data_IF_481063514828
#
_entry.id   IF_481063514828
#
_cell.length_a   1.000
_cell.length_b   1.000
_cell.length_c   1.000
_cell.angle_alpha   90.00
_cell.angle_beta   90.00
_cell.angle_gamma   90.00
#
_symmetry.space_group_name_H-M   'P 1'
#
loop_
_entity.id
_entity.type
_entity.pdbx_description
1 polymer ?
#
# COMPACT_ATOMS: atom_id res chain seq x y z
N UNK A 1 -12.51 15.41 17.04
CA UNK A 1 -11.30 16.01 16.43
C UNK A 1 -11.54 16.29 15.13
N UNK A 2 -11.38 17.38 14.75
CA UNK A 2 -11.34 17.65 13.21
C UNK A 2 -9.68 18.31 12.99
N UNK A 3 -9.00 17.40 12.31
CA UNK A 3 -7.91 17.90 11.28
C UNK A 3 -7.96 18.70 10.39
N UNK A 4 -7.34 19.74 10.31
CA UNK A 4 -7.21 20.76 9.48
C UNK A 4 -6.21 20.56 8.48
N UNK A 5 -6.36 20.72 7.15
CA UNK A 5 -5.06 20.05 6.01
C UNK A 5 -4.13 22.01 6.13
N UNK A 6 -2.90 21.49 5.86
CA UNK A 6 -2.10 20.02 5.81
C UNK A 6 -2.09 19.06 6.72
N UNK A 7 -2.31 18.13 6.73
CA UNK A 7 -2.05 17.02 7.51
C UNK A 7 -1.37 15.69 7.20
N UNK A 8 -0.92 15.31 8.59
CA UNK A 8 -0.32 14.09 8.33
C UNK A 8 -0.55 13.13 9.81
N UNK A 9 -1.10 11.83 9.48
CA UNK A 9 -1.95 10.94 10.11
C UNK A 9 -0.49 9.84 9.89
N UNK A 10 -0.23 9.76 11.06
CA UNK A 10 1.22 8.46 11.75
C UNK A 10 -0.15 7.37 12.24
N UNK A 11 -0.18 6.23 11.92
CA UNK A 11 -0.27 4.99 13.33
C UNK A 11 0.82 3.72 12.66
N UNK A 12 0.33 2.60 14.12
CA UNK A 12 1.37 1.90 13.90
C UNK A 12 0.72 0.18 14.19
N UNK A 13 1.18 -0.65 13.90
CA UNK A 13 0.46 -2.17 13.99
C UNK A 13 0.72 -2.95 13.57
N UNK A 14 0.41 -3.76 13.22
CA UNK A 14 0.84 -5.33 12.39
C UNK A 14 -0.92 -6.28 12.20
N UNK A 15 -1.41 -5.48 11.07
CA UNK A 15 -2.48 -6.22 10.48
C UNK A 15 -1.96 -7.24 9.61
N UNK A 16 -3.35 -7.91 9.53
CA UNK A 16 -3.13 -9.47 8.55
C UNK A 16 -4.09 -9.59 7.55
N UNK A 17 -3.61 -10.74 6.82
CA UNK A 17 -4.20 -10.51 5.22
C UNK A 17 -4.75 -12.00 5.65
N UNK A 18 -6.02 -12.57 4.70
CA UNK A 18 -6.52 -13.38 5.20
C UNK A 18 -6.56 -14.20 3.72
N UNK A 19 -5.60 -14.79 3.21
CA UNK A 19 -5.07 -15.20 2.16
C UNK A 19 -6.16 -16.71 1.54
N UNK A 20 -6.64 -15.92 0.40
CA UNK A 20 -7.65 -16.96 -0.30
C UNK A 20 -7.49 -16.96 -1.68
N UNK A 21 -6.39 -16.39 -2.21
CA UNK A 21 -5.61 -16.35 -3.44
C UNK A 21 -4.52 -17.20 -3.79
N UNK A 22 -4.04 -17.05 -4.69
CA UNK A 22 -3.00 -18.07 -5.07
C UNK A 22 -1.66 -16.69 -5.12
N UNK A 23 -1.97 -15.30 -5.46
CA UNK A 23 -1.10 -13.66 -5.60
C UNK A 23 -0.05 -14.16 -4.63
N UNK A 24 0.96 -13.03 -4.86
CA UNK A 24 1.63 -12.70 -3.91
C UNK A 24 1.75 -11.23 -3.37
N UNK A 25 1.78 -11.01 -2.38
CA UNK A 25 1.69 -9.85 -1.57
C UNK A 25 2.21 -9.29 -0.10
N UNK A 26 1.73 -8.53 0.38
CA UNK A 26 1.75 -8.57 2.24
C UNK A 26 0.58 -7.63 2.60
N UNK A 27 0.11 -7.78 4.25
CA UNK A 27 -0.23 -7.19 4.60
C UNK A 27 -0.37 -5.48 4.33
N UNK A 28 1.44 -5.13 4.30
CA UNK A 28 1.55 -3.55 3.93
C UNK A 28 0.81 -3.26 2.93
N UNK A 29 1.21 -3.87 1.84
CA UNK A 29 0.69 -3.50 0.25
C UNK A 29 -0.47 -3.95 0.31
N UNK A 30 -1.47 -4.92 0.65
CA UNK A 30 -3.04 -4.84 0.66
C UNK A 30 -3.78 -3.87 1.17
N UNK A 31 -3.13 -3.55 2.76
CA UNK A 31 -3.76 -1.98 2.95
C UNK A 31 -3.18 -1.08 2.04
N UNK A 32 -2.59 -0.47 1.12
CA UNK A 32 -1.88 0.27 0.00
C UNK A 32 -3.36 0.13 -0.73
N UNK A 33 -3.52 -0.80 -1.67
CA UNK A 33 -4.20 -1.58 -2.39
C UNK A 33 -5.43 -1.01 -2.58
N UNK A 34 -6.31 -1.34 -0.83
CA UNK A 34 -7.44 -1.85 -1.10
C UNK A 34 -8.14 -0.29 0.16
N UNK A 35 -7.01 1.13 -0.05
CA UNK A 35 -6.83 2.37 0.22
C UNK A 35 -7.02 3.14 -0.98
N UNK A 36 -6.06 2.32 -1.79
CA UNK A 36 -5.94 2.68 -3.36
C UNK A 36 -7.67 3.01 -4.31
N UNK A 37 -8.50 1.90 -3.91
CA UNK A 37 -9.38 1.39 -4.45
C UNK A 37 -10.36 2.52 -3.83
N UNK A 38 -10.76 2.76 -2.81
CA UNK A 38 -11.52 3.40 -1.79
C UNK A 38 -11.16 5.36 -2.34
N UNK A 39 -9.53 5.81 -2.59
CA UNK A 39 -9.36 6.97 -2.98
C UNK A 39 -9.61 6.98 -4.31
N UNK A 40 -9.71 6.35 -5.11
CA UNK A 40 -9.74 6.50 -6.52
C UNK A 40 -10.71 7.36 -6.98
N UNK A 41 -9.85 8.39 -7.55
CA UNK A 41 -10.37 9.78 -8.32
C UNK A 41 -10.06 11.08 -6.75
N UNK A 42 -9.98 10.58 -5.92
CA UNK A 42 -9.35 11.81 -5.01
C UNK A 42 -8.28 12.63 -4.94
N UNK A 43 -8.19 13.91 -5.07
CA UNK A 43 -6.54 14.38 -5.15
C UNK A 43 -5.99 14.57 -3.89
N UNK A 44 -4.99 14.62 -3.42
CA UNK A 44 -4.40 15.47 -2.56
C UNK A 44 -4.35 14.68 -1.23
N UNK A 45 -4.14 13.03 -1.51
CA UNK A 45 -4.21 12.08 -0.49
C UNK A 45 -2.68 11.20 -1.13
N UNK A 46 -1.63 10.61 -0.26
CA UNK A 46 -0.38 10.28 -0.21
C UNK A 46 -0.57 9.32 0.69
N UNK A 47 -0.94 7.65 0.89
CA UNK A 47 -0.56 6.55 1.61
C UNK A 47 0.93 6.01 1.68
N UNK A 48 1.92 6.24 2.38
CA UNK A 48 2.50 4.79 2.73
C UNK A 48 2.35 3.80 3.80
N UNK A 49 2.08 2.51 3.24
CA UNK A 49 2.55 1.58 4.67
C UNK A 49 3.72 0.66 4.13
N UNK A 50 4.32 0.31 4.96
CA UNK A 50 5.66 -0.23 5.03
C UNK A 50 5.66 -0.87 6.67
N UNK A 51 6.06 -2.49 6.66
CA UNK A 51 6.92 -2.85 7.35
C UNK A 51 8.14 -2.77 8.05
N UNK A 52 8.53 -2.15 9.21
CA UNK A 52 9.61 -1.43 9.41
C UNK A 52 11.40 -2.19 9.49
N UNK A 53 10.67 -3.92 9.20
CA UNK A 53 11.95 -4.30 8.42
C UNK A 53 12.45 -4.82 7.74
N UNK A 54 11.32 -3.95 6.79
CA UNK A 54 11.80 -3.63 5.36
C UNK A 54 11.64 -4.86 4.30
N UNK A 55 10.33 -5.96 5.22
CA UNK A 55 10.12 -6.69 4.17
C UNK A 55 8.80 -6.77 4.32
N UNK A 56 7.61 -7.22 3.56
CA UNK A 56 5.90 -7.37 3.74
C UNK A 56 5.45 -8.75 2.98
N UNK A 57 5.23 -9.40 3.71
CA UNK A 57 4.70 -10.99 2.91
C UNK A 57 6.02 -11.58 2.32
N UNK A 58 6.40 -12.48 1.83
CA UNK A 58 7.16 -12.97 0.59
C UNK A 58 7.51 -12.73 -0.39
N UNK A 59 8.40 -11.31 0.03
CA UNK A 59 8.30 -9.90 -1.07
C UNK A 59 9.71 -9.49 -0.57
N UNK A 60 10.05 -8.76 -1.44
CA UNK A 60 11.34 -8.03 -1.58
C UNK A 60 11.30 -6.53 -1.37
N UNK A 61 9.77 -6.43 -1.27
CA UNK A 61 9.71 -4.70 -0.68
C UNK A 61 8.59 -4.59 1.06
N UNK A 62 9.08 -3.64 1.09
CA UNK A 62 8.87 -3.45 2.82
C UNK A 62 7.09 -3.08 2.80
N UNK A 63 6.90 -2.60 1.83
CA UNK A 63 5.11 -2.06 1.20
C UNK A 63 5.26 -1.42 -0.10
N UNK A 64 4.03 -0.32 0.30
CA UNK A 64 4.16 0.10 -1.16
C UNK A 64 3.10 1.62 -0.64
N UNK A 65 3.59 2.89 -1.88
CA UNK A 65 2.63 3.96 -2.17
C UNK A 65 1.13 4.03 -2.79
N UNK A 66 0.53 4.53 -2.59
CA UNK A 66 -1.14 4.35 -2.67
C UNK A 66 -1.73 6.00 -2.82
N UNK A 67 -2.37 6.27 -3.84
CA UNK A 67 -2.26 7.59 -3.78
C UNK A 67 -4.26 7.56 -4.80
N UNK A 68 -4.85 8.29 -4.89
CA UNK A 68 -6.21 8.15 -5.49
C UNK A 68 -6.18 8.39 -6.92
N UNK A 69 -4.53 8.33 -7.47
CA UNK A 69 -4.60 7.97 -8.74
C UNK A 69 -3.67 6.46 -8.75
N UNK A 70 -3.46 6.07 -8.12
CA UNK A 70 -3.30 4.48 -8.49
C UNK A 70 -3.89 3.36 -8.79
N UNK A 71 -5.25 3.63 -8.78
CA UNK A 71 -5.98 2.87 -9.63
C UNK A 71 -6.31 3.24 -11.50
N UNK A 72 -6.32 4.53 -11.58
CA UNK A 72 -5.61 4.79 -13.06
C UNK A 72 -4.45 4.49 -13.67
N UNK A 73 -3.26 4.17 -12.64
CA UNK A 73 -2.14 4.07 -13.50
C UNK A 73 -2.75 2.33 -13.71
N UNK A 74 -2.86 1.64 -12.43
CA UNK A 74 -3.28 0.32 -13.34
C UNK A 74 -3.91 0.25 -14.50
N UNK A 75 -5.05 0.87 -14.31
CA UNK A 75 -5.81 0.47 -16.00
C UNK A 75 -5.09 1.10 -16.91
N UNK A 76 -4.10 1.95 -17.06
CA UNK A 76 -3.51 2.15 -17.81
C UNK A 76 -2.11 0.75 -18.48
N UNK A 77 -1.85 0.75 -17.26
CA UNK A 77 -0.97 -0.61 -17.56
C UNK A 77 -1.73 -1.84 -17.64
N UNK A 78 -3.11 -1.80 -18.01
CA UNK A 78 -4.27 -3.50 -18.02
C UNK A 78 -4.21 -3.98 -16.99
N UNK A 79 -4.45 -3.78 -15.99
CA UNK A 79 -4.21 -4.61 -14.68
C UNK A 79 -5.25 -3.93 -13.34
N UNK A 80 -6.65 -4.72 -13.47
CA UNK A 80 -7.78 -4.78 -12.61
C UNK A 80 -7.17 -5.01 -11.23
N UNK A 81 -7.11 -3.85 -10.64
CA UNK A 81 -7.00 -3.43 -9.05
C UNK A 81 -7.68 -4.15 -8.22
N UNK A 82 -9.21 -4.59 -8.27
CA UNK A 82 -10.18 -5.29 -7.52
C UNK A 82 -9.58 -6.85 -7.31
N UNK A 83 -9.57 -7.02 -8.95
CA UNK A 83 -8.93 -8.35 -8.95
C UNK A 83 -8.04 -8.86 -7.93
N UNK A 84 -6.49 -7.96 -8.59
CA UNK A 84 -5.65 -8.51 -7.72
C UNK A 84 -5.73 -8.57 -6.44
N UNK A 85 -6.08 -7.51 -5.61
CA UNK A 85 -6.80 -7.60 -4.54
C UNK A 85 -7.51 -8.97 -3.94
N UNK A 86 -8.33 -9.39 -4.59
CA UNK A 86 -9.18 -10.33 -3.85
C UNK A 86 -8.53 -11.80 -4.63
N UNK A 87 -7.26 -11.57 -5.23
CA UNK A 87 -6.47 -12.89 -5.66
C UNK A 87 -5.18 -12.65 -4.69
N UNK A 88 -5.13 -11.98 -3.69
CA UNK A 88 -3.92 -11.83 -2.97
C UNK A 88 -2.65 -11.14 -3.46
N UNK A 89 -2.81 -10.49 -4.40
CA UNK A 89 -1.72 -10.52 -5.44
C UNK A 89 -1.22 -8.72 -5.41
N UNK A 90 -1.01 -8.19 -4.40
CA UNK A 90 -0.35 -6.76 -4.16
C UNK A 90 0.95 -6.29 -4.45
N UNK A 91 1.67 -7.67 -4.67
CA UNK A 91 3.33 -7.27 -4.90
C UNK A 91 2.92 -6.76 -6.41
N UNK A 92 2.20 -7.66 -7.38
CA UNK A 92 2.44 -7.53 -8.79
C UNK A 92 1.34 -6.83 -9.47
N UNK A 93 0.74 -6.38 -8.65
CA UNK A 93 -0.29 -4.94 -8.82
C UNK A 93 0.95 -3.95 -8.88
N UNK A 94 1.86 -3.06 -7.48
CA UNK A 94 2.37 -2.20 -7.21
C UNK A 94 3.68 -2.33 -8.00
N UNK A 95 4.50 -3.83 -8.34
CA UNK A 95 5.71 -3.55 -9.19
C UNK A 95 5.00 -3.58 -10.41
N UNK A 96 3.91 -3.55 -11.58
CA UNK A 96 3.66 -2.77 -12.62
C UNK A 96 3.89 -1.24 -13.14
N UNK A 97 3.07 -1.04 -11.94
CA UNK A 97 2.67 0.79 -11.84
C UNK A 97 4.45 1.44 -10.91
N UNK A 98 5.15 0.75 -10.63
CA UNK A 98 6.38 1.40 -9.77
C UNK A 98 6.21 1.81 -8.65
N UNK A 99 5.14 1.52 -7.40
CA UNK A 99 4.35 2.26 -6.51
C UNK A 99 5.55 0.88 -5.56
N UNK A 100 6.10 -0.04 -5.38
CA UNK A 100 6.67 -0.74 -4.40
C UNK A 100 7.63 0.34 -3.73
N UNK A 101 7.97 -0.03 -2.20
CA UNK A 101 8.35 0.46 -1.62
C UNK A 101 9.71 -0.28 -1.27
N UNK A 102 10.62 -0.09 -1.60
CA UNK A 102 12.02 -1.18 -1.38
C UNK A 102 13.20 -0.73 -0.90
N UNK A 103 13.14 -1.01 0.90
CA UNK A 103 14.26 -0.66 1.51
C UNK A 103 15.89 -1.40 1.61
N UNK A 104 15.28 -2.87 1.19
CA UNK A 104 15.94 -3.73 1.32
C UNK A 104 16.11 -4.14 3.34
N UNK A 105 16.18 -5.13 3.58
CA UNK A 105 16.65 -5.47 5.05
C UNK A 105 17.21 -4.24 6.16
N UNK A 106 16.05 -3.54 6.92
CA UNK A 106 17.10 -2.07 7.61
C UNK A 106 17.30 -2.99 8.90
N UNK A 107 17.46 -4.26 9.74
CA UNK A 107 18.07 -4.80 10.68
C UNK A 107 17.30 -4.23 11.74
N UNK A 108 16.08 -3.76 11.77
CA UNK A 108 15.07 -3.71 13.40
C UNK A 108 13.69 -4.23 12.52
N UNK A 109 12.75 -4.71 13.76
CA UNK A 109 11.48 -4.99 13.43
C UNK A 109 10.57 -4.46 14.34
N UNK A 110 9.55 -3.62 14.19
CA UNK A 110 9.15 -3.00 15.29
C UNK A 110 7.50 -2.86 14.73
N UNK A 111 7.26 -3.28 14.04
CA UNK A 111 5.70 -3.86 13.15
C UNK A 111 5.66 -2.72 11.89
N UNK A 112 5.01 -2.84 11.78
CA UNK A 112 4.36 -1.71 10.51
C UNK A 112 4.40 -0.50 10.90
N UNK A 113 4.29 0.76 9.86
CA UNK A 113 3.91 2.17 9.84
C UNK A 113 2.76 2.57 8.95
N UNK A 114 1.84 3.54 8.76
CA UNK A 114 0.93 3.98 8.35
C UNK A 114 1.31 5.24 8.11
N UNK A 115 1.43 5.74 6.91
CA UNK A 115 1.79 7.40 7.06
C UNK A 115 0.68 8.06 5.86
N UNK A 116 -0.25 8.76 6.21
CA UNK A 116 -1.17 9.49 5.03
C UNK A 116 -1.13 10.45 5.28
N UNK A 117 -0.58 11.37 4.27
CA UNK A 117 -0.52 12.45 3.87
C UNK A 117 -1.43 12.94 3.33
N UNK A 118 -2.18 14.56 3.71
CA UNK A 118 -2.90 14.93 3.10
C UNK A 118 -3.08 16.72 2.70
N UNK A 119 -2.80 17.10 1.63
CA UNK A 119 -2.10 18.02 1.10
C UNK A 119 -3.80 19.05 0.92
N UNK A 120 -3.00 20.46 0.26
CA UNK A 120 -4.23 21.29 -0.29
C UNK A 120 -4.98 21.13 -1.26
#
# INVERSE_FOLDING_TARGET
>A
MVLERPACIIAGGETTVSVTGEGRGGRCQELALSFALQVNGLNNLLLLDAGTDGTDGPTDAAGAFADGHTVIRSKRAGIDALNMLLENDSYSFFKEIDDLFITGPTGANVMDIYILLISD
#
